data_IF_130710851478
#
_entry.id   IF_130710851478
#
_cell.length_a   1.000
_cell.length_b   1.000
_cell.length_c   1.000
_cell.angle_alpha   90.00
_cell.angle_beta   90.00
_cell.angle_gamma   90.00
#
_symmetry.space_group_name_H-M   'P 1'
#
loop_
_entity.id
_entity.type
_entity.pdbx_description
1 polymer ?
#
# COMPACT_ATOMS: atom_id res chain seq x y z
N UNK A 1 -16.94 -10.17 -8.64
CA UNK A 1 -16.34 -10.42 -7.94
C UNK A 1 -16.68 -10.13 -6.47
N UNK A 2 -16.26 -10.50 -5.93
CA UNK A 2 -16.97 -9.96 -4.20
C UNK A 2 -15.84 -9.96 -3.58
N UNK A 3 -15.44 -9.35 -2.66
CA UNK A 3 -13.70 -9.02 -2.21
C UNK A 3 -14.56 -8.37 -1.05
N UNK A 4 -13.54 -8.69 0.49
CA UNK A 4 -13.56 -7.59 1.31
C UNK A 4 -12.16 -7.01 1.33
N UNK A 5 -11.76 -5.59 1.66
CA UNK A 5 -10.73 -4.84 1.81
C UNK A 5 -10.08 -5.10 3.61
N UNK A 6 -9.03 -5.50 3.61
CA UNK A 6 -8.49 -5.45 5.05
C UNK A 6 -6.73 -5.22 4.83
N UNK A 7 -6.40 -3.79 4.44
CA UNK A 7 -4.57 -3.99 4.68
C UNK A 7 -4.62 -3.37 5.89
N UNK A 8 -4.97 -3.85 7.03
CA UNK A 8 -4.37 -3.94 8.35
C UNK A 8 -4.89 -4.62 9.23
N UNK A 9 -4.50 -5.38 10.08
CA UNK A 9 -5.43 -6.69 11.53
C UNK A 9 -5.96 -5.19 12.61
N UNK A 10 -6.80 -4.25 11.89
CA UNK A 10 -7.54 -3.76 12.40
C UNK A 10 -8.91 -3.00 11.35
N UNK A 11 -9.89 -3.42 11.85
CA UNK A 11 -11.48 -2.47 10.91
C UNK A 11 -11.14 -1.25 10.33
N UNK A 12 -11.39 -0.41 11.56
CA UNK A 12 -11.28 1.09 12.10
C UNK A 12 -10.30 1.76 10.92
N UNK A 13 -8.92 0.86 11.07
CA UNK A 13 -7.64 1.53 10.01
C UNK A 13 -8.17 0.57 8.64
N UNK A 14 -8.58 -0.44 8.71
CA UNK A 14 -8.75 -1.01 7.01
C UNK A 14 -10.12 -0.31 6.63
N UNK A 15 -10.75 0.47 7.18
CA UNK A 15 -11.99 0.94 6.43
C UNK A 15 -11.49 2.43 6.20
N UNK A 16 -10.64 3.19 7.10
CA UNK A 16 -10.41 4.75 6.62
C UNK A 16 -9.51 4.52 5.58
N UNK A 17 -8.89 3.72 5.48
CA UNK A 17 -7.59 3.55 4.37
C UNK A 17 -8.18 3.74 2.89
N UNK A 18 -9.70 3.38 2.51
CA UNK A 18 -9.78 2.92 1.58
C UNK A 18 -10.60 4.38 0.91
N UNK A 19 -10.55 4.85 -0.07
CA UNK A 19 -11.34 5.76 -0.84
C UNK A 19 -12.55 5.35 -1.36
N UNK A 20 -13.81 6.29 -1.55
CA UNK A 20 -14.91 6.14 -1.52
C UNK A 20 -15.63 5.19 -2.39
N UNK A 21 -14.74 5.07 -3.76
CA UNK A 21 -15.75 4.13 -4.39
C UNK A 21 -15.23 2.38 -4.20
N UNK A 22 -14.29 2.42 -3.10
CA UNK A 22 -14.37 0.86 -2.49
C UNK A 22 -15.06 1.00 -1.43
N UNK A 23 -14.72 2.02 -0.34
CA UNK A 23 -15.33 2.17 0.80
C UNK A 23 -17.19 2.06 0.24
N UNK A 24 -17.62 2.49 -0.41
CA UNK A 24 -19.05 2.78 -1.12
C UNK A 24 -19.30 1.40 -1.88
N UNK A 25 -18.62 0.23 -2.02
CA UNK A 25 -18.72 -0.94 -2.50
C UNK A 25 -18.67 -1.90 -1.20
N UNK A 26 -17.31 -1.95 -0.34
CA UNK A 26 -17.38 -2.27 1.22
C UNK A 26 -18.42 -2.97 1.95
N UNK A 27 -20.14 -1.81 1.89
CA UNK A 27 -20.76 -2.19 2.18
C UNK A 27 -21.96 -3.28 1.49
N UNK A 28 -21.72 -3.08 -0.06
CA UNK A 28 -22.84 -3.70 -0.32
C UNK A 28 -21.92 -5.61 -0.48
N UNK A 29 -20.65 -5.34 -0.51
CA UNK A 29 -19.84 -7.11 -0.57
C UNK A 29 -20.31 -7.56 0.69
N UNK A 30 -19.62 -6.69 1.52
CA UNK A 30 -19.69 -7.13 2.71
C UNK A 30 -21.45 -8.09 3.05
N UNK A 31 -22.43 -7.11 2.84
CA UNK A 31 -23.48 -7.83 2.52
C UNK A 31 -24.09 -8.73 2.18
N UNK A 32 -23.49 -9.12 0.69
CA UNK A 32 -23.27 -9.92 -0.02
C UNK A 32 -22.35 -11.22 0.72
N UNK A 33 -21.83 -11.10 1.01
CA UNK A 33 -20.79 -11.91 1.67
C UNK A 33 -21.87 -12.91 2.75
N UNK A 34 -22.13 -11.96 3.68
CA UNK A 34 -23.38 -12.41 5.10
C UNK A 34 -24.73 -13.14 4.39
N UNK A 35 -24.60 -12.65 3.35
CA UNK A 35 -26.39 -13.56 1.99
C UNK A 35 -25.99 -14.44 2.14
N UNK A 36 -24.49 -14.94 1.26
CA UNK A 36 -24.38 -15.96 0.91
C UNK A 36 -23.84 -17.38 1.85
N UNK A 37 -23.35 -16.43 3.08
CA UNK A 37 -23.01 -17.56 4.08
C UNK A 37 -24.56 -18.23 4.24
N UNK A 38 -25.78 -17.54 5.12
CA UNK A 38 -27.21 -17.23 5.17
C UNK A 38 -27.41 -18.46 4.40
N UNK A 39 -27.51 -18.10 3.14
CA UNK A 39 -27.96 -19.28 2.50
C UNK A 39 -29.16 -18.53 1.29
N UNK A 40 -29.44 -17.51 2.00
CA UNK A 40 -30.60 -16.57 1.43
C UNK A 40 -29.82 -16.37 -0.54
N UNK A 41 -28.95 -16.12 -0.95
CA UNK A 41 -28.44 -15.94 -2.09
C UNK A 41 -27.38 -17.35 -2.16
N UNK A 42 -28.06 -17.89 -3.30
CA UNK A 42 -27.20 -19.55 -3.78
C UNK A 42 -26.24 -18.94 -4.82
N UNK A 43 -25.78 -17.37 -4.94
CA UNK A 43 -24.22 -17.25 -5.44
C UNK A 43 -23.59 -17.22 -4.51
N UNK A 44 -21.90 -17.29 -4.67
CA UNK A 44 -20.84 -16.85 -4.10
C UNK A 44 -20.44 -17.59 -3.01
N UNK A 45 -21.54 -18.80 -2.73
CA UNK A 45 -21.02 -19.50 -1.10
C UNK A 45 -19.52 -20.48 -1.41
N UNK A 46 -19.25 -20.71 -2.63
CA UNK A 46 -18.22 -21.56 -3.01
C UNK A 46 -16.97 -20.19 -2.98
N UNK A 47 -17.16 -19.21 -2.99
CA UNK A 47 -16.20 -18.25 -3.05
C UNK A 47 -14.83 -17.77 -1.84
N UNK A 48 -13.53 -17.89 -1.91
CA UNK A 48 -12.63 -17.93 -1.42
C UNK A 48 -12.86 -16.85 -0.24
N UNK A 49 -13.70 -15.51 -0.80
CA UNK A 49 -13.89 -14.22 -0.41
C UNK A 49 -15.27 -14.75 1.11
N UNK A 50 -15.83 -15.89 0.64
CA UNK A 50 -17.16 -16.11 1.49
C UNK A 50 -16.26 -17.10 2.30
N UNK A 51 -15.79 -18.10 2.19
CA UNK A 51 -15.16 -18.90 2.92
C UNK A 51 -14.52 -18.93 4.14
N UNK A 52 -13.24 -17.54 3.71
CA UNK A 52 -12.44 -17.06 5.06
C UNK A 52 -13.13 -16.63 5.78
N UNK A 53 -14.68 -15.89 5.93
CA UNK A 53 -15.31 -15.29 6.64
C UNK A 53 -16.42 -16.17 7.30
N UNK A 54 -16.53 -17.90 7.04
CA UNK A 54 -17.10 -18.71 7.58
C UNK A 54 -16.65 -19.25 8.92
N UNK A 55 -17.39 -18.90 10.23
CA UNK A 55 -17.46 -18.86 11.28
C UNK A 55 -17.13 -17.55 11.97
N UNK A 56 -17.07 -16.66 11.63
CA UNK A 56 -16.50 -15.12 11.66
C UNK A 56 -18.14 -14.28 11.36
N UNK A 57 -18.83 -14.56 11.07
CA UNK A 57 -20.11 -13.72 10.89
C UNK A 57 -20.03 -12.74 11.74
N UNK A 58 -20.09 -12.67 12.83
CA UNK A 58 -19.75 -11.24 14.10
C UNK A 58 -19.13 -9.90 13.18
N UNK A 59 -17.35 -11.16 12.92
CA UNK A 59 -16.61 -10.07 12.53
C UNK A 59 -16.83 -9.64 11.49
N UNK A 60 -17.35 -9.97 10.75
CA UNK A 60 -18.20 -9.51 9.24
C UNK A 60 -19.05 -8.33 9.18
N UNK A 61 -19.86 -8.46 10.42
CA UNK A 61 -20.72 -7.92 10.62
C UNK A 61 -20.33 -6.28 11.40
N UNK A 62 -19.45 -6.56 12.03
CA UNK A 62 -19.05 -5.60 12.88
C UNK A 62 -18.03 -4.76 10.94
N UNK A 63 -17.41 -5.41 11.01
CA UNK A 63 -16.50 -4.87 9.13
C UNK A 63 -17.80 -3.95 8.87
N UNK A 64 -18.92 -4.57 8.30
CA UNK A 64 -19.77 -4.09 7.52
C UNK A 64 -19.86 -2.77 8.38
N UNK A 65 -20.61 -3.01 9.56
CA UNK A 65 -21.00 -1.67 10.38
C UNK A 65 -19.78 -0.58 10.44
N UNK A 66 -18.68 -0.70 10.55
CA UNK A 66 -17.72 -0.05 10.08
C UNK A 66 -17.75 1.07 9.11
N UNK A 67 -17.91 0.18 8.13
CA UNK A 67 -17.94 0.43 6.26
C UNK A 67 -19.27 1.55 6.56
N UNK A 68 -20.45 1.50 6.47
CA UNK A 68 -21.65 2.07 6.83
C UNK A 68 -20.60 3.53 7.94
N UNK A 69 -20.49 3.05 9.51
CA UNK A 69 -19.84 4.50 9.93
C UNK A 69 -19.17 5.72 8.95
N UNK A 70 -18.17 5.15 8.76
CA UNK A 70 -17.20 5.57 7.93
C UNK A 70 -17.49 6.33 6.94
N UNK A 71 -18.42 5.55 5.91
CA UNK A 71 -19.45 6.09 5.05
C UNK A 71 -19.83 7.36 5.07
N UNK A 72 -20.85 7.31 6.83
CA UNK A 72 -22.01 8.38 7.17
C UNK A 72 -20.64 9.49 7.47
N UNK A 73 -19.68 9.06 8.23
CA UNK A 73 -18.76 10.25 8.70
C UNK A 73 -18.25 10.80 7.72
N UNK A 74 -18.02 10.47 6.65
CA UNK A 74 -17.80 11.55 4.96
C UNK A 74 -18.66 12.27 4.44
N UNK A 75 -19.64 12.09 5.60
CA UNK A 75 -21.18 12.91 4.38
C UNK A 75 -21.71 12.75 3.57
N UNK A 76 -21.53 11.09 3.48
CA UNK A 76 -22.56 10.32 2.44
C UNK A 76 -23.62 9.81 2.77
N UNK A 77 -24.80 9.89 2.05
CA UNK A 77 -26.24 9.13 2.08
C UNK A 77 -26.17 7.83 2.30
N UNK A 78 -26.71 7.43 3.21
CA UNK A 78 -26.97 5.60 3.79
C UNK A 78 -28.45 5.43 3.81
N UNK A 79 -28.41 4.03 2.94
CA UNK A 79 -29.87 3.26 3.28
C UNK A 79 -29.51 1.94 3.85
N UNK A 80 -28.73 1.48 4.02
CA UNK A 80 -28.54 0.41 4.56
C UNK A 80 -28.45 0.32 6.18
N UNK A 81 -29.07 -1.08 7.00
CA UNK A 81 -29.11 -0.69 8.08
C UNK A 81 -28.26 -1.40 9.01
N UNK A 82 -27.38 -0.87 10.22
CA UNK A 82 -26.86 -1.46 11.10
C UNK A 82 -27.20 -3.17 11.49
N UNK A 83 -26.16 -3.95 11.83
CA UNK A 83 -26.64 -5.27 12.42
C UNK A 83 -26.31 -4.88 14.08
N UNK A 84 -27.44 -5.20 14.82
CA UNK A 84 -27.18 -5.75 16.16
C UNK A 84 -26.27 -6.32 16.64
N UNK A 85 -24.99 -5.91 17.22
CA UNK A 85 -23.67 -7.39 17.56
C UNK A 85 -23.69 -6.91 19.05
N UNK A 86 -23.12 -8.07 20.09
CA UNK A 86 -22.04 -7.45 20.85
C UNK A 86 -21.02 -7.88 20.57
N UNK A 87 -19.93 -7.04 20.72
CA UNK A 87 -18.51 -6.62 20.67
C UNK A 87 -17.68 -7.78 20.61
N UNK A 88 -18.39 -8.18 22.48
CA UNK A 88 -17.43 -8.99 23.29
C UNK A 88 -17.70 -10.52 22.80
N UNK A 89 -18.73 -10.69 22.17
CA UNK A 89 -19.01 -12.15 21.12
C UNK A 89 -18.04 -12.11 19.64
N UNK A 90 -17.08 -10.70 19.64
CA UNK A 90 -17.05 -10.77 18.16
C UNK A 90 -15.23 -11.83 18.12
N UNK A 91 -15.71 -12.86 17.66
CA UNK A 91 -14.41 -14.31 17.68
C UNK A 91 -13.71 -13.13 16.04
N UNK A 92 -12.50 -12.89 16.28
CA UNK A 92 -11.98 -12.53 14.91
C UNK A 92 -10.96 -14.01 14.67
N UNK A 93 -10.60 -14.10 13.03
CA UNK A 93 -10.46 -15.19 12.26
C UNK A 93 -9.12 -15.56 12.50
N UNK A 94 -8.63 -16.71 12.46
CA UNK A 94 -7.63 -17.42 13.18
C UNK A 94 -6.44 -16.43 12.19
N UNK A 95 -6.31 -15.73 10.74
CA UNK A 95 -5.99 -15.61 9.55
C UNK A 95 -5.46 -13.74 10.21
N UNK A 96 -6.13 -13.64 11.68
CA UNK A 96 -5.96 -11.86 11.61
C UNK A 96 -4.84 -11.36 12.38
N UNK A 97 -3.95 -10.39 11.57
CA UNK A 97 -3.03 -10.71 11.95
C UNK A 97 -1.59 -10.52 10.88
N UNK A 98 -2.27 -11.83 10.31
CA UNK A 98 -1.23 -12.50 9.39
C UNK A 98 -1.01 -11.22 8.17
N UNK A 99 0.65 -10.64 8.23
CA UNK A 99 0.94 -9.61 7.41
C UNK A 99 0.86 -9.89 5.92
N UNK A 100 1.42 -11.22 5.63
CA UNK A 100 1.64 -11.48 4.29
C UNK A 100 0.02 -11.10 3.85
N UNK A 101 -1.22 -11.94 4.20
CA UNK A 101 -2.58 -11.72 3.93
C UNK A 101 -2.80 -10.41 3.84
N UNK A 102 -2.60 -9.35 4.61
CA UNK A 102 -2.73 -8.05 4.52
C UNK A 102 -2.17 -7.41 3.46
N UNK A 103 -1.02 -7.73 3.30
CA UNK A 103 0.18 -7.17 2.14
C UNK A 103 -0.72 -7.43 0.87
N UNK A 104 -1.35 -8.61 0.86
CA UNK A 104 -1.89 -9.32 -0.64
C UNK A 104 -3.23 -7.92 -1.30
N UNK A 105 -3.77 -7.89 0.09
CA UNK A 105 -4.94 -6.69 0.44
C UNK A 105 -4.42 -5.07 -0.10
N UNK A 106 -3.12 -4.85 0.15
CA UNK A 106 -2.59 -3.32 0.01
C UNK A 106 -1.79 -3.54 -1.45
N UNK A 107 -1.55 -4.69 -1.91
CA UNK A 107 -1.24 -4.57 -3.66
C UNK A 107 -2.28 -4.53 -4.15
N UNK A 108 -3.50 -5.26 -3.96
CA UNK A 108 -4.73 -5.23 -4.85
C UNK A 108 -5.07 -4.06 -4.64
N UNK A 109 -5.14 -3.22 -3.88
CA UNK A 109 -5.57 -2.16 -4.08
C UNK A 109 -4.92 -0.86 -4.75
N UNK A 110 -3.21 -0.77 -4.44
CA UNK A 110 -2.33 -0.27 -5.54
C UNK A 110 -2.90 -0.75 -6.69
N UNK A 111 -3.35 -2.21 -7.38
CA UNK A 111 -3.60 -2.51 -8.66
C UNK A 111 -4.85 -1.81 -9.39
N UNK A 112 -5.16 -1.17 -7.85
CA UNK A 112 -7.16 -0.97 -8.35
C UNK A 112 -7.09 0.45 -8.66
N UNK A 113 -6.23 1.81 -7.74
CA UNK A 113 -5.50 2.60 -7.48
C UNK A 113 -4.76 3.27 -7.59
N UNK A 114 -3.40 3.34 -8.28
CA UNK A 114 -2.32 3.57 -7.76
C UNK A 114 -1.91 4.94 -7.25
N UNK A 115 -2.45 5.97 -7.96
CA UNK A 115 -2.76 7.38 -7.44
C UNK A 115 -2.72 7.45 -5.97
N UNK A 116 -4.28 6.51 -5.36
CA UNK A 116 -4.45 6.70 -4.21
C UNK A 116 -3.84 5.81 -2.99
N UNK A 117 -3.05 4.90 -3.58
CA UNK A 117 -2.66 4.13 -2.57
C UNK A 117 -1.07 3.38 -2.84
N UNK A 118 -0.66 4.00 -3.63
CA UNK A 118 0.60 3.50 -3.50
C UNK A 118 1.57 4.58 -2.85
N UNK A 119 1.59 5.85 -2.86
CA UNK A 119 2.35 6.72 -1.60
C UNK A 119 1.84 5.61 -0.28
N UNK A 120 0.45 5.20 -0.14
CA UNK A 120 0.48 4.76 1.31
C UNK A 120 0.37 3.48 1.90
N UNK A 121 0.81 2.47 0.86
CA UNK A 121 1.24 1.55 0.94
C UNK A 121 2.73 0.74 0.58
N UNK A 122 3.57 1.47 -0.47
CA UNK A 122 4.10 1.02 -1.36
C UNK A 122 5.51 0.48 -0.43
N UNK A 123 5.86 0.68 0.87
CA UNK A 123 6.65 1.04 2.29
C UNK A 123 6.33 -0.38 3.07
N UNK A 124 5.09 -0.48 2.87
CA UNK A 124 4.17 -1.20 3.63
C UNK A 124 3.96 -2.85 3.23
N UNK A 125 5.24 -3.46 1.82
CA UNK A 125 4.77 -4.53 1.03
C UNK A 125 6.01 -4.96 0.94
N UNK A 126 6.14 -6.40 0.85
CA UNK A 126 7.30 -6.86 0.15
C UNK A 126 7.24 -6.33 -1.56
N UNK A 127 8.27 -5.99 -1.97
CA UNK A 127 7.56 -5.23 -3.74
C UNK A 127 7.02 -6.45 -4.50
N UNK A 128 7.90 -7.57 -4.09
CA UNK A 128 7.32 -8.85 -5.00
C UNK A 128 5.72 -8.91 -4.93
N UNK A 129 5.27 -8.90 -3.72
CA UNK A 129 3.89 -9.36 -4.18
C UNK A 129 3.29 -8.35 -4.67
N UNK A 130 3.32 -7.53 -5.66
CA UNK A 130 2.89 -6.69 -6.32
C UNK A 130 2.64 -7.44 -7.75
N UNK A 131 3.25 -8.53 -8.21
CA UNK A 131 3.19 -9.62 -9.49
C UNK A 131 1.75 -10.58 -8.86
N UNK A 132 1.45 -10.88 -7.56
CA UNK A 132 0.34 -11.84 -6.79
C UNK A 132 -0.46 -11.33 -6.72
N UNK A 133 -1.78 -12.12 -6.73
CA UNK A 133 -3.23 -11.62 -6.62
C UNK A 133 -4.00 -11.34 -4.97
N UNK A 134 -4.53 -12.13 -4.85
CA UNK A 134 -5.31 -12.07 -3.30
C UNK A 134 -5.02 -13.51 -3.07
N UNK A 135 -4.15 -13.33 -1.37
CA UNK A 135 -3.91 -14.46 -0.79
C UNK A 135 -5.76 -14.70 0.39
N UNK A 136 -5.86 -15.60 -0.13
CA UNK A 136 -7.44 -16.38 0.12
C UNK A 136 -7.16 -17.37 1.97
N UNK A 137 -7.08 -17.31 3.18
CA UNK A 137 -7.08 -17.97 4.07
C UNK A 137 -7.43 -19.40 3.87
N UNK A 138 -9.02 -19.56 3.48
CA UNK A 138 -9.50 -20.26 3.00
C UNK A 138 -8.48 -21.76 2.01
N UNK A 139 -7.77 -21.63 1.83
CA UNK A 139 -6.35 -22.45 1.13
C UNK A 139 -4.93 -22.92 1.77
N UNK A 140 -5.32 -22.27 3.07
CA UNK A 140 -4.04 -22.25 4.02
C UNK A 140 -4.19 -23.04 5.50
N UNK A 141 -3.17 -23.41 6.45
CA UNK A 141 -3.66 -24.06 7.38
C UNK A 141 -2.53 -22.87 8.29
N UNK A 142 -2.63 -22.99 9.96
CA UNK A 142 -1.92 -22.25 10.57
C UNK A 142 -0.32 -22.53 10.93
N UNK A 143 0.17 -23.85 10.47
CA UNK A 143 0.89 -24.56 10.08
C UNK A 143 1.68 -23.73 8.71
N UNK A 144 0.95 -23.11 7.30
CA UNK A 144 1.28 -22.54 6.30
C UNK A 144 1.83 -21.01 6.83
N UNK A 145 1.20 -20.52 8.05
CA UNK A 145 1.31 -19.39 8.38
C UNK A 145 2.67 -19.29 8.88
N UNK A 146 3.50 -20.42 9.45
CA UNK A 146 4.88 -20.14 9.86
C UNK A 146 5.80 -20.53 8.92
N UNK A 147 5.35 -20.62 7.69
CA UNK A 147 6.31 -20.45 6.25
C UNK A 147 7.10 -18.99 6.50
N UNK A 148 8.54 -18.70 5.88
CA UNK A 148 8.58 -17.36 5.25
C UNK A 148 7.94 -16.87 3.77
N UNK A 149 7.51 -16.73 3.88
CA UNK A 149 6.38 -16.27 2.30
C UNK A 149 7.08 -15.37 1.41
N UNK A 150 7.47 -16.20 0.25
CA UNK A 150 8.34 -16.32 -0.45
C UNK A 150 7.87 -16.19 -1.76
N UNK A 151 8.75 -16.44 -2.97
CA UNK A 151 8.29 -16.47 -4.37
C UNK A 151 7.51 -17.45 -4.79
N UNK A 152 7.88 -18.41 -4.25
CA UNK A 152 7.37 -20.26 -4.48
C UNK A 152 6.11 -20.20 -3.83
N UNK A 153 6.12 -19.75 -2.45
CA UNK A 153 4.66 -19.84 -2.15
C UNK A 153 3.63 -18.63 -2.56
N UNK A 154 4.18 -17.70 -3.33
CA UNK A 154 3.08 -16.34 -3.37
C UNK A 154 2.68 -17.68 -4.96
N UNK A 155 3.88 -18.19 -6.14
CA UNK A 155 3.17 -18.57 -6.79
C UNK A 155 2.50 -20.25 -6.83
N UNK A 156 2.10 -20.70 -5.68
CA UNK A 156 1.31 -21.58 -5.32
C UNK A 156 0.03 -21.29 -4.41
N UNK A 157 -0.22 -20.44 -4.07
CA UNK A 157 -1.46 -19.89 -2.31
C UNK A 157 -2.05 -19.10 -3.58
N UNK A 158 -1.26 -17.47 -4.01
CA UNK A 158 -2.12 -16.37 -4.33
C UNK A 158 -2.77 -16.86 -5.50
N UNK A 159 -3.77 -15.81 -5.61
CA UNK A 159 -4.91 -16.34 -7.20
C UNK A 159 -3.87 -15.74 -7.95
N UNK A 160 -4.18 -16.50 -9.39
CA UNK A 160 -3.61 -15.25 -10.21
C UNK A 160 -4.18 -13.76 -10.42
N UNK A 161 -3.25 -12.60 -11.04
CA UNK A 161 -3.80 -11.51 -10.84
C UNK A 161 -4.30 -11.94 -12.37
N UNK A 162 -6.09 -11.75 -12.42
CA UNK A 162 -7.27 -11.57 -13.37
C UNK A 162 -6.62 -10.38 -13.99
N UNK A 163 -7.14 -10.36 -15.49
CA UNK A 163 -6.98 -8.94 -16.21
C UNK A 163 -8.13 -8.08 -15.92
N UNK A 164 -9.49 -8.35 -15.30
CA UNK A 164 -10.56 -7.19 -15.12
C UNK A 164 -9.30 -6.42 -13.23
N UNK A 165 -8.86 -6.81 -12.76
CA UNK A 165 -8.09 -6.70 -11.37
C UNK A 165 -7.41 -5.31 -12.09
N UNK A 166 -6.45 -5.58 -13.18
CA UNK A 166 -5.95 -4.75 -13.86
C UNK A 166 -7.06 -3.70 -14.78
N UNK A 167 -7.49 -2.38 -14.25
CA UNK A 167 -8.37 -2.16 -14.73
C UNK A 167 -8.16 -1.54 -15.76
N UNK A 168 -8.86 -1.29 -17.05
CA UNK A 168 -8.09 -0.47 -18.33
C UNK A 168 -8.18 0.93 -19.16
N UNK A 169 -7.53 1.09 -18.78
CA UNK A 169 -7.25 2.74 -19.55
C UNK A 169 -5.89 3.10 -20.11
N UNK A 170 -5.23 3.53 -21.29
CA UNK A 170 -4.04 3.51 -21.60
C UNK A 170 -3.26 5.15 -21.75
N UNK A 171 -2.21 5.03 -20.92
CA UNK A 171 -1.13 6.34 -20.64
C UNK A 171 -0.21 6.65 -21.88
N UNK A 172 -1.22 6.62 -23.24
CA UNK A 172 -0.94 7.28 -24.30
C UNK A 172 -1.93 8.28 -24.53
N UNK A 173 -1.56 8.83 -25.63
CA UNK A 173 -2.09 10.51 -26.30
C UNK A 173 -3.07 9.46 -27.17
N UNK A 174 -4.00 9.56 -27.39
CA UNK A 174 -5.23 8.71 -28.22
C UNK A 174 -6.13 7.98 -27.62
N UNK A 175 -5.52 7.09 -26.54
CA UNK A 175 -6.56 6.41 -26.08
C UNK A 175 -8.08 6.10 -25.66
N UNK A 176 -8.95 5.36 -26.50
CA UNK A 176 -10.64 5.09 -26.43
C UNK A 176 -11.29 5.17 -24.93
N UNK A 177 -10.14 4.61 -23.56
CA UNK A 177 -10.66 4.15 -23.30
C UNK A 177 -10.42 5.43 -21.72
N UNK A 178 -10.68 6.89 -22.13
CA UNK A 178 -10.58 7.90 -21.10
C UNK A 178 -11.70 8.79 -20.30
N UNK A 179 -12.08 7.80 -18.97
CA UNK A 179 -12.85 8.38 -18.53
C UNK A 179 -12.88 9.17 -17.45
N UNK A 180 -13.97 10.21 -17.58
CA UNK A 180 -14.21 11.41 -16.20
C UNK A 180 -13.32 12.19 -15.80
N UNK A 181 -13.50 13.49 -15.61
CA UNK A 181 -13.13 14.28 -14.87
C UNK A 181 -12.93 14.15 -13.13
N UNK A 182 -11.60 14.15 -12.34
CA UNK A 182 -11.75 13.92 -11.32
C UNK A 182 -11.52 15.17 -10.81
N UNK A 183 -12.45 15.46 -9.48
CA UNK A 183 -11.54 16.42 -8.92
C UNK A 183 -11.29 16.09 -7.33
N UNK A 184 -10.32 16.81 -7.14
CA UNK A 184 -9.67 16.64 -5.55
C UNK A 184 -10.58 17.27 -4.56
N UNK A 185 -9.85 17.18 -3.14
CA UNK A 185 -10.73 17.70 -2.05
C UNK A 185 -10.47 19.26 -2.15
N UNK A 186 -9.44 19.74 -2.77
CA UNK A 186 -9.23 21.02 -3.00
C UNK A 186 -9.90 21.80 -4.42
N UNK A 187 -10.38 20.65 -4.94
CA UNK A 187 -11.42 21.23 -6.06
C UNK A 187 -10.65 21.15 -7.40
N UNK A 188 -9.41 21.30 -7.83
CA UNK A 188 -8.80 20.85 -9.04
C UNK A 188 -9.27 20.11 -9.89
N UNK A 189 -9.32 20.15 -10.89
CA UNK A 189 -9.65 19.59 -11.87
C UNK A 189 -8.30 18.57 -12.60
N UNK A 190 -8.38 17.35 -11.93
CA UNK A 190 -6.90 16.33 -12.70
C UNK A 190 -7.85 15.39 -13.92
N UNK A 191 -7.47 15.74 -15.24
CA UNK A 191 -7.11 14.95 -15.88
C UNK A 191 -6.12 14.21 -16.49
N UNK A 192 -6.76 12.85 -16.87
CA UNK A 192 -5.54 11.94 -17.61
C UNK A 192 -4.87 10.65 -17.00
N UNK A 193 -5.76 10.19 -16.02
CA UNK A 193 -5.63 9.15 -15.57
C UNK A 193 -5.52 7.63 -16.26
N UNK A 194 -4.85 6.93 -15.57
CA UNK A 194 -4.44 5.41 -16.59
C UNK A 194 -3.92 3.88 -15.95
N UNK A 195 -4.30 2.83 -16.28
CA UNK A 195 -3.76 1.74 -16.26
C UNK A 195 -3.86 0.29 -16.98
N UNK A 196 -3.59 0.01 -18.37
CA UNK A 196 -3.33 -1.08 -19.19
C UNK A 196 -2.16 -0.95 -19.06
N UNK A 197 -1.37 -0.19 -19.33
CA UNK A 197 0.01 -0.27 -19.05
C UNK A 197 0.54 -0.75 -17.88
N UNK A 198 0.11 -1.45 -16.74
CA UNK A 198 0.29 -1.93 -15.51
C UNK A 198 1.83 -3.04 -15.98
N UNK A 199 1.63 -3.68 -16.96
CA UNK A 199 2.56 -5.12 -17.63
C UNK A 199 3.54 -4.33 -17.65
N UNK A 200 3.65 -3.30 -18.11
CA UNK A 200 4.70 -2.07 -18.85
C UNK A 200 5.64 -1.74 -17.65
N UNK A 201 4.99 -0.96 -16.99
CA UNK A 201 4.83 -0.29 -15.47
C UNK A 201 5.91 -1.02 -14.39
N UNK A 202 4.89 -2.26 -14.46
CA UNK A 202 5.66 -3.51 -13.37
C UNK A 202 6.74 -4.06 -14.56
N UNK A 203 6.74 -4.09 -15.59
CA UNK A 203 8.06 -4.69 -16.10
C UNK A 203 9.45 -3.56 -16.24
N UNK A 204 9.25 -2.31 -16.34
CA UNK A 204 10.14 -1.18 -15.91
C UNK A 204 10.63 -1.38 -14.53
N UNK A 205 9.88 -1.22 -13.89
CA UNK A 205 10.20 -1.00 -12.27
C UNK A 205 11.14 -2.23 -11.85
N UNK A 206 10.75 -3.66 -12.19
CA UNK A 206 11.26 -4.43 -12.08
C UNK A 206 12.77 -4.53 -13.13
N UNK A 207 12.59 -4.04 -14.08
CA UNK A 207 14.01 -3.93 -14.77
C UNK A 207 15.21 -3.06 -13.89
N UNK A 208 14.11 -2.04 -13.83
CA UNK A 208 15.17 -0.77 -12.64
C UNK A 208 15.76 -1.30 -11.40
N UNK A 209 14.84 -2.42 -11.06
CA UNK A 209 15.23 -2.72 -9.72
C UNK A 209 16.45 -3.77 -9.74
N UNK A 210 16.70 -4.84 -11.29
CA UNK A 210 16.99 -5.51 -11.66
C UNK A 210 18.81 -5.19 -12.39
N UNK A 211 18.28 -3.42 -13.30
CA UNK A 211 19.72 -2.51 -13.40
C UNK A 211 20.44 -2.44 -12.07
N UNK A 212 19.69 -1.79 -10.95
CA UNK A 212 20.27 -1.13 -9.57
C UNK A 212 21.04 -1.92 -9.27
N UNK A 213 20.84 -3.05 -8.78
CA UNK A 213 21.24 -4.29 -8.32
C UNK A 213 22.24 -4.62 -9.21
N UNK A 214 22.26 -5.18 -10.74
CA UNK A 214 23.45 -5.27 -11.46
C UNK A 214 24.58 -3.98 -11.28
N UNK A 215 24.25 -2.71 -11.27
CA UNK A 215 25.15 -1.36 -11.17
C UNK A 215 26.06 -1.68 -9.78
N UNK A 216 24.85 -1.52 -8.76
CA UNK A 216 25.60 -1.79 -7.56
C UNK A 216 26.63 -3.37 -7.16
N UNK A 217 26.40 -4.18 -8.12
CA UNK A 217 27.51 -5.56 -8.22
C UNK A 217 28.80 -5.05 -8.91
N UNK A 218 28.10 -4.24 -9.68
CA UNK A 218 29.58 -3.80 -10.59
C UNK A 218 30.00 -2.82 -9.66
N UNK A 219 29.63 -1.79 -9.01
CA UNK A 219 30.32 -0.92 -8.64
C UNK A 219 31.25 -1.63 -7.00
N UNK A 220 30.93 -2.82 -6.62
CA UNK A 220 31.28 -3.65 -5.24
C UNK A 220 32.65 -4.40 -5.99
N UNK A 221 32.37 -4.74 -7.44
CA UNK A 221 33.19 -5.85 -8.02
C UNK A 221 34.48 -4.66 -8.05
N UNK A 222 34.18 -3.47 -8.55
CA UNK A 222 35.01 -2.29 -8.82
C UNK A 222 36.06 -1.68 -7.36
N UNK A 223 35.03 -1.65 -6.52
CA UNK A 223 35.82 -1.32 -5.40
C UNK A 223 37.01 -2.65 -4.92
N UNK A 224 36.88 -4.18 -5.12
CA UNK A 224 37.41 -5.30 -5.01
C UNK A 224 38.15 -5.16 -5.57
N UNK A 225 38.41 -5.20 -7.30
CA UNK A 225 39.22 -4.25 -8.31
C UNK A 225 39.93 -3.44 -7.78
N UNK A 226 39.60 -2.22 -7.31
CA UNK A 226 40.58 -1.56 -7.02
C UNK A 226 41.51 -1.42 -5.43
N UNK A 227 40.65 -2.02 -4.67
CA UNK A 227 41.51 -2.77 -3.39
C UNK A 227 42.21 -3.24 -3.95
N UNK A 228 42.23 -4.50 -4.92
CA UNK A 228 43.61 -5.29 -5.14
C UNK A 228 44.33 -4.30 -5.71
N UNK A 229 44.21 -3.91 -6.68
CA UNK A 229 45.36 -2.85 -7.50
C UNK A 229 46.09 -1.77 -6.98
N UNK A 230 45.45 -1.61 -5.64
CA UNK A 230 46.01 -0.60 -4.93
C UNK A 230 47.33 -1.07 -3.72
N UNK A 231 47.80 -2.80 -4.26
CA UNK A 231 48.38 -3.88 -3.34
C UNK A 231 49.88 -3.84 -3.91
N UNK A 232 49.95 -3.29 -5.66
CA UNK A 232 51.07 -3.51 -6.03
C UNK A 232 51.89 -2.06 -6.29
N UNK A 233 51.88 -0.94 -5.72
CA UNK A 233 52.10 0.30 -6.04
C UNK A 233 52.74 0.61 -4.87
N UNK A 234 54.09 0.88 -4.37
CA UNK A 234 54.28 1.91 -3.40
C UNK A 234 54.81 1.73 -1.89
N UNK A 235 55.98 0.52 -2.45
CA UNK A 235 56.88 0.84 -1.49
C UNK A 235 57.86 1.08 -1.22
N UNK A 236 58.08 2.32 -0.27
CA UNK A 236 59.24 2.85 0.36
C UNK A 236 58.44 3.60 1.40
N UNK A 237 59.45 3.90 2.31
CA UNK A 237 59.41 4.50 3.87
C UNK A 237 58.99 6.08 3.89
N UNK A 238 58.12 6.02 4.91
CA UNK A 238 58.68 7.22 6.17
C UNK A 238 57.84 6.93 7.19
N UNK A 239 58.07 7.58 8.78
CA UNK A 239 57.19 7.24 9.64
C UNK A 239 56.64 8.13 10.32
N UNK A 240 56.35 8.84 11.43
CA UNK A 240 55.18 9.59 12.31
C UNK A 240 53.54 9.45 11.66
N UNK A 241 52.98 9.23 12.66
CA UNK A 241 52.43 9.17 14.15
C UNK A 241 51.11 9.61 14.30
N UNK A 242 51.27 9.48 15.37
CA UNK A 242 49.56 9.53 16.44
C UNK A 242 48.51 8.94 17.06
N UNK A 243 48.00 7.79 17.27
CA UNK A 243 47.94 7.61 18.67
C UNK A 243 46.23 7.12 18.34
N UNK A 244 45.68 6.51 19.16
CA UNK A 244 44.30 5.96 19.36
C UNK A 244 42.99 6.58 20.22
N UNK A 245 42.18 6.51 19.80
CA UNK A 245 40.97 6.39 19.90
C UNK A 245 39.74 5.60 19.72
N UNK A 246 38.62 5.18 20.30
CA UNK A 246 37.73 4.50 20.08
C UNK A 246 36.48 5.39 19.21
N UNK A 247 35.55 5.08 18.65
CA UNK A 247 34.52 5.64 18.39
C UNK A 247 33.17 4.63 18.23
N UNK A 248 32.46 4.53 18.95
CA UNK A 248 31.06 3.83 18.98
C UNK A 248 30.44 3.79 18.35
N UNK A 249 28.85 3.02 17.85
CA UNK A 249 28.08 3.17 16.74
C UNK A 249 27.03 3.34 17.58
N UNK A 250 26.68 4.60 17.24
CA UNK A 250 24.95 5.45 17.14
C UNK A 250 24.75 5.71 15.64
N UNK A 251 23.28 5.40 15.04
CA UNK A 251 22.90 5.79 14.19
C UNK A 251 22.13 6.91 14.46
N UNK A 252 22.50 7.27 13.10
CA UNK A 252 21.58 9.25 13.22
C UNK A 252 20.29 9.12 12.01
N UNK A 253 19.10 8.88 12.71
CA UNK A 253 17.89 9.60 12.21
C UNK A 253 17.67 10.49 12.75
N UNK A 254 17.63 11.74 11.74
CA UNK A 254 16.77 12.87 11.46
C UNK A 254 17.25 14.18 11.18
N UNK A 255 16.28 14.91 10.61
CA UNK A 255 15.95 16.39 9.88
C UNK A 255 17.79 16.66 9.33
N UNK A 256 17.36 17.38 7.99
CA UNK A 256 17.53 19.07 8.03
C UNK A 256 16.67 20.10 6.90
N UNK A 257 15.88 20.08 7.89
CA UNK A 257 15.17 21.44 7.13
C UNK A 257 15.33 23.08 7.46
N UNK A 258 15.41 23.67 6.50
CA UNK A 258 16.15 25.35 6.61
C UNK A 258 17.20 25.51 7.31
N UNK A 259 18.02 26.48 6.25
CA UNK A 259 18.63 27.27 7.05
C UNK A 259 19.00 28.25 5.51
N UNK A 260 19.32 29.78 5.70
CA UNK A 260 19.60 30.61 6.36
C UNK A 260 18.85 32.16 5.98
N UNK A 261 18.77 32.77 7.05
CA UNK A 261 18.85 34.10 6.04
C UNK A 261 19.54 34.97 6.06
N UNK A 262 19.82 36.08 5.40
CA UNK A 262 20.40 37.47 5.59
C UNK A 262 20.50 38.10 3.97
N UNK A 263 20.92 39.60 3.89
CA UNK A 263 20.20 40.85 4.49
C UNK A 263 20.60 42.33 3.77
N UNK A 264 20.00 43.13 4.74
CA UNK A 264 19.75 44.47 3.59
C UNK A 264 18.18 44.42 3.48
N UNK A 265 17.47 45.78 3.93
CA UNK A 265 18.08 46.47 4.22
C UNK A 265 17.66 48.19 2.99
N UNK A 266 16.72 48.80 3.44
CA UNK A 266 16.46 50.20 2.98
C UNK A 266 15.24 50.82 3.93
N UNK A 267 14.79 51.96 3.33
CA UNK A 267 13.95 53.03 4.42
C UNK A 267 13.27 53.37 4.22
N UNK A 268 11.91 53.28 4.54
CA UNK A 268 10.56 53.71 4.23
C UNK A 268 9.60 54.10 5.57
N UNK A 269 9.06 55.27 5.61
CA UNK A 269 8.41 56.19 6.97
C UNK A 269 6.87 56.26 6.12
N UNK A 270 5.99 56.36 6.95
CA UNK A 270 4.59 56.77 7.11
C UNK A 270 3.33 56.18 6.65
N UNK A 271 2.12 56.02 7.02
CA UNK A 271 1.30 56.70 7.97
C UNK A 271 0.16 56.50 7.76
N UNK A 272 -0.33 56.16 9.27
CA UNK A 272 -1.73 56.34 9.71
C UNK A 272 -3.16 55.26 8.97
N UNK A 273 -3.55 54.53 9.82
CA UNK A 273 -5.05 54.93 10.20
C UNK A 273 -6.15 54.25 9.49
N UNK A 274 -7.33 54.13 10.31
CA UNK A 274 -8.72 53.39 9.93
C UNK A 274 -8.60 52.02 9.71
N UNK A 275 -9.21 51.17 10.88
CA UNK A 275 -10.50 51.30 10.87
C UNK A 275 -12.06 51.35 10.24
N UNK A 276 -12.95 50.39 11.18
CA UNK A 276 -14.45 50.69 10.48
C UNK A 276 -15.02 49.51 9.40
N UNK A 277 -16.21 48.67 9.64
CA UNK A 277 -17.01 47.92 8.86
C UNK A 277 -16.05 46.27 8.88
#
# INVERSE_FOLDING_TARGET
MVVTFLPYPNIKKSVKALDDQRLGKQRVEAFNILNAINGTKKGWRKHPATLMWKGFELCLKLYYNECISEWVGRGKNNNMTYYEINENEVIYPWWWGWEIFHQSHKCSLIRKAPWFYEEKFRDEIQPFMLEYGYIWPSKFTEEDMKLTFDRELAERYCDPINQGQLRPFCAQEGCKNRAKKLKTDDGEVVENYCGVHFRTYVKNVLNENKNKAKDRSKVEKKLESNKKVGNEKGGKKTQNGLNKSQIEFTPIWKNTRKQTRRNKSLEGRSTNSKRDL
#
